data_IF_896291629924
#
_entry.id   IF_896291629924
#
_cell.length_a   1.000
_cell.length_b   1.000
_cell.length_c   1.000
_cell.angle_alpha   90.00
_cell.angle_beta   90.00
_cell.angle_gamma   90.00
#
_symmetry.space_group_name_H-M   'P 1'
#
loop_
_entity.id
_entity.type
_entity.pdbx_description
1 polymer ?
#
# COMPACT_ATOMS: atom_id res chain seq x y z
N UNK A 1 -45.29 27.49 6.85
CA UNK A 1 -44.10 27.69 7.05
C UNK A 1 -44.16 26.04 6.76
N UNK A 2 -43.69 25.48 5.99
CA UNK A 2 -43.31 23.77 5.72
C UNK A 2 -42.39 23.80 6.78
N UNK A 3 -42.33 22.63 7.52
CA UNK A 3 -41.17 21.38 8.49
C UNK A 3 -40.43 20.68 8.02
N UNK A 4 -39.29 20.73 7.56
CA UNK A 4 -38.17 19.56 7.15
C UNK A 4 -38.17 18.63 7.98
N UNK A 5 -38.06 17.71 8.60
CA UNK A 5 -38.21 16.65 9.10
C UNK A 5 -36.99 15.93 9.01
N UNK A 6 -35.94 16.67 9.48
CA UNK A 6 -34.23 15.99 9.38
C UNK A 6 -34.39 13.87 9.66
N UNK A 7 -34.33 13.18 9.07
CA UNK A 7 -34.26 12.19 9.08
C UNK A 7 -33.10 12.06 9.69
N UNK A 8 -33.44 10.70 10.55
CA UNK A 8 -31.89 10.27 11.58
C UNK A 8 -31.64 8.46 11.43
N UNK A 9 -30.78 8.06 11.22
CA UNK A 9 -30.82 6.62 10.92
C UNK A 9 -29.17 6.41 12.54
N UNK A 10 -30.32 5.05 13.06
CA UNK A 10 -29.17 4.53 14.21
C UNK A 10 -27.57 4.37 13.65
N UNK A 11 -26.70 4.73 14.06
CA UNK A 11 -25.53 4.70 13.91
C UNK A 11 -24.72 3.71 14.52
N UNK A 12 -24.12 2.88 14.25
CA UNK A 12 -22.92 1.58 14.25
C UNK A 12 -21.90 2.26 14.95
N UNK A 13 -21.71 3.16 15.91
CA UNK A 13 -20.47 3.21 16.34
C UNK A 13 -19.75 2.56 17.09
N UNK A 14 -20.01 1.10 17.42
CA UNK A 14 -18.92 -0.32 17.78
C UNK A 14 -18.31 -0.27 16.44
N UNK A 15 -18.98 -0.43 15.43
CA UNK A 15 -18.18 -1.05 13.52
C UNK A 15 -17.48 0.61 13.16
N UNK A 16 -18.17 1.46 13.15
CA UNK A 16 -17.74 2.61 12.97
C UNK A 16 -15.92 2.76 13.63
N UNK A 17 -15.82 2.83 15.09
CA UNK A 17 -14.42 2.92 15.12
C UNK A 17 -13.64 1.94 15.47
N UNK A 18 -14.07 0.68 15.00
CA UNK A 18 -13.51 -0.75 14.82
C UNK A 18 -12.66 -0.80 13.52
N UNK A 19 -13.19 -0.59 12.06
CA UNK A 19 -12.96 0.07 11.04
C UNK A 19 -11.53 0.91 10.69
N UNK A 20 -11.28 1.62 11.31
CA UNK A 20 -9.76 2.07 11.24
C UNK A 20 -9.15 1.41 11.94
N UNK A 21 -9.48 0.86 12.60
CA UNK A 21 -7.91 0.46 14.06
C UNK A 21 -7.56 -0.61 13.18
N UNK A 22 -8.71 -1.89 12.18
CA UNK A 22 -8.11 -2.39 11.43
C UNK A 22 -7.84 -2.30 9.79
N UNK A 23 -7.74 -1.32 9.22
CA UNK A 23 -7.70 -1.00 7.74
C UNK A 23 -6.07 -0.97 7.24
N UNK A 24 -5.82 -0.70 8.12
CA UNK A 24 -4.12 -1.18 7.70
C UNK A 24 -3.80 -2.55 7.62
N UNK A 25 -3.95 -3.26 8.38
CA UNK A 25 -3.38 -4.22 8.73
C UNK A 25 -4.30 -5.43 7.45
N UNK A 26 -5.53 -4.98 7.35
CA UNK A 26 -6.47 -5.86 6.34
C UNK A 26 -5.86 -5.05 4.87
N UNK A 27 -5.67 -4.15 4.68
CA UNK A 27 -5.28 -3.37 3.73
C UNK A 27 -3.61 -3.75 2.90
N UNK A 28 -2.73 -4.27 4.08
CA UNK A 28 -1.35 -4.64 4.06
C UNK A 28 -0.87 -6.32 3.58
N UNK A 29 -2.36 -6.72 3.85
CA UNK A 29 -2.86 -8.17 4.23
C UNK A 29 -3.45 -8.72 2.44
N UNK A 30 -4.12 -7.84 2.23
CA UNK A 30 -4.92 -7.70 0.76
C UNK A 30 -3.94 -7.71 -0.39
N UNK A 31 -3.33 -6.36 0.16
CA UNK A 31 -1.72 -6.15 -0.96
C UNK A 31 -0.87 -7.22 -1.22
N UNK A 32 -0.51 -7.96 -0.03
CA UNK A 32 0.62 -9.09 -0.11
C UNK A 32 0.16 -9.76 -0.99
N UNK A 33 -1.03 -10.77 -1.03
CA UNK A 33 -1.85 -11.48 -1.71
C UNK A 33 -1.86 -11.00 -2.96
N UNK A 34 -2.34 -9.83 -3.38
CA UNK A 34 -2.59 -9.34 -4.39
C UNK A 34 -0.55 -9.25 -5.33
N UNK A 35 0.40 -9.25 -4.42
CA UNK A 35 1.43 -9.02 -5.19
C UNK A 35 2.49 -10.38 -4.97
N UNK A 36 2.49 -11.02 -4.07
CA UNK A 36 3.32 -12.21 -3.89
C UNK A 36 4.01 -13.08 -5.43
N UNK A 37 2.13 -13.18 -6.16
CA UNK A 37 3.19 -14.21 -7.18
C UNK A 37 3.86 -13.16 -8.51
N UNK A 38 3.81 -11.93 -7.70
CA UNK A 38 4.58 -10.85 -9.46
C UNK A 38 5.76 -11.35 -9.78
N UNK A 39 6.10 -12.36 -11.08
CA UNK A 39 7.18 -12.85 -11.08
C UNK A 39 8.26 -11.58 -11.73
N UNK A 40 9.82 -11.31 -11.39
CA UNK A 40 10.68 -10.64 -11.99
C UNK A 40 11.35 -11.28 -12.60
N UNK A 41 11.44 -11.20 -14.07
CA UNK A 41 12.78 -11.50 -14.70
C UNK A 41 13.95 -11.42 -14.27
N UNK A 42 15.07 -12.09 -14.19
CA UNK A 42 16.65 -12.22 -14.10
C UNK A 42 17.18 -11.18 -14.74
N UNK A 43 17.76 -9.73 -14.24
CA UNK A 43 18.90 -9.06 -14.96
C UNK A 43 19.88 -9.33 -13.96
N UNK A 44 20.66 -9.22 -15.11
CA UNK A 44 22.47 -8.94 -15.10
C UNK A 44 22.60 -8.13 -14.54
N UNK A 45 23.84 -7.89 -13.72
CA UNK A 45 24.30 -6.67 -12.76
C UNK A 45 24.19 -6.76 -11.86
N UNK A 46 23.56 -4.83 -11.02
CA UNK A 46 23.47 -5.23 -9.70
C UNK A 46 21.93 -5.32 -9.51
N UNK A 47 22.28 -6.23 -8.21
CA UNK A 47 20.40 -6.92 -7.68
C UNK A 47 19.75 -5.90 -7.49
N UNK A 48 18.71 -6.05 -8.11
CA UNK A 48 17.24 -5.18 -8.25
C UNK A 48 16.74 -5.66 -6.88
N UNK A 49 15.66 -5.08 -6.18
CA UNK A 49 14.73 -4.95 -5.14
C UNK A 49 13.60 -6.00 -6.15
N UNK A 50 13.31 -7.15 -5.23
CA UNK A 50 12.03 -8.09 -5.96
C UNK A 50 11.15 -6.85 -5.90
N UNK A 51 9.95 -6.80 -7.80
CA UNK A 51 9.38 -6.55 -8.32
C UNK A 51 8.10 -6.49 -7.33
N UNK A 52 7.61 -7.69 -6.89
CA UNK A 52 6.84 -7.61 -5.67
C UNK A 52 6.38 -6.81 -4.33
N UNK A 53 8.28 -6.61 -4.02
CA UNK A 53 8.14 -5.87 -2.82
C UNK A 53 8.43 -4.54 -3.30
N UNK A 54 9.13 -3.97 -4.40
CA UNK A 54 8.24 -2.48 -4.87
C UNK A 54 7.14 -2.26 -5.27
N UNK A 55 6.73 -2.84 -5.98
CA UNK A 55 5.37 -2.92 -6.18
C UNK A 55 3.99 -2.78 -4.94
N UNK A 56 4.70 -3.46 -3.67
CA UNK A 56 3.44 -4.03 -2.39
C UNK A 56 4.12 -2.19 -2.00
N UNK A 57 4.83 -1.95 -1.79
CA UNK A 57 5.56 -0.68 -0.96
C UNK A 57 4.85 0.42 -1.79
N UNK A 58 5.10 0.67 -2.87
CA UNK A 58 4.30 1.62 -3.92
C UNK A 58 2.67 1.75 -3.99
N UNK A 59 2.25 0.98 -3.90
CA UNK A 59 0.87 0.97 -3.68
C UNK A 59 0.60 1.34 -1.69
N UNK A 60 1.38 0.62 -1.28
CA UNK A 60 1.00 1.07 0.42
C UNK A 60 1.79 2.58 0.43
N UNK A 61 2.64 3.22 0.10
CA UNK A 61 3.38 4.83 0.00
C UNK A 61 1.73 5.62 -0.43
N UNK A 62 1.52 5.02 -1.95
CA UNK A 62 0.14 6.01 -2.37
C UNK A 62 -1.27 5.35 -1.32
N UNK A 63 -1.60 4.25 -0.83
CA UNK A 63 -2.78 4.41 0.06
C UNK A 63 -2.56 5.02 1.62
N UNK A 64 -1.99 4.96 2.17
CA UNK A 64 -1.08 5.28 3.07
C UNK A 64 -1.37 7.52 3.08
N UNK A 65 -0.87 7.72 2.22
CA UNK A 65 -1.36 9.18 1.81
C UNK A 65 -0.08 10.07 2.65
N UNK A 66 0.88 9.01 3.21
CA UNK A 66 2.30 9.31 4.05
C UNK A 66 3.32 9.68 3.14
N UNK A 67 3.97 10.56 3.44
CA UNK A 67 4.75 10.88 2.84
C UNK A 67 6.18 9.68 3.00
N UNK A 68 6.98 10.05 2.10
CA UNK A 68 7.56 8.70 1.42
C UNK A 68 8.34 8.30 2.63
N UNK A 69 9.01 9.19 3.71
CA UNK A 69 9.75 8.98 4.89
C UNK A 69 8.67 8.17 5.93
N UNK A 70 7.95 9.06 6.53
CA UNK A 70 6.48 8.63 7.12
C UNK A 70 6.52 6.98 6.73
N UNK A 71 5.97 6.38 5.57
CA UNK A 71 6.11 5.57 4.95
C UNK A 71 6.97 4.54 5.06
N UNK A 72 7.99 4.78 5.58
CA UNK A 72 9.31 4.00 5.68
C UNK A 72 9.37 3.30 7.13
N UNK A 73 8.11 3.56 8.10
CA UNK A 73 8.40 2.75 9.32
C UNK A 73 7.28 1.80 8.58
N UNK A 74 5.76 1.29 7.90
CA UNK A 74 5.21 0.98 6.86
C UNK A 74 5.37 -0.21 6.46
N UNK A 75 6.73 0.10 5.82
CA UNK A 75 8.24 -0.53 5.47
C UNK A 75 8.39 -2.05 6.16
N UNK A 76 8.83 -1.34 7.45
CA UNK A 76 9.24 -2.25 8.83
C UNK A 76 8.53 -3.06 8.66
N UNK A 77 7.45 -2.90 9.07
CA UNK A 77 6.44 -3.20 9.88
C UNK A 77 5.86 -4.54 8.70
N UNK A 78 5.73 -4.31 7.35
CA UNK A 78 5.25 -5.17 6.41
C UNK A 78 6.43 -6.04 5.91
N UNK A 79 7.85 -6.02 6.03
CA UNK A 79 8.72 -7.12 6.29
C UNK A 79 8.69 -7.66 7.97
N UNK A 80 8.54 -7.03 8.96
CA UNK A 80 8.57 -8.25 10.19
C UNK A 80 7.21 -8.73 10.05
N UNK A 81 6.21 -8.68 9.29
CA UNK A 81 4.70 -9.54 9.08
C UNK A 81 5.19 -10.56 7.70
N UNK A 82 6.37 -10.77 7.25
CA UNK A 82 6.45 -11.49 6.29
C UNK A 82 5.80 -11.36 4.75
N UNK A 83 5.87 -9.83 4.62
CA UNK A 83 4.58 -9.22 3.30
C UNK A 83 5.88 -8.94 2.04
N UNK A 84 7.10 -8.70 2.83
CA UNK A 84 8.20 -8.00 1.48
C UNK A 84 9.39 -9.01 2.14
N UNK A 85 10.31 -9.59 0.93
CA UNK A 85 11.33 -9.77 1.58
C UNK A 85 12.70 -8.82 1.88
N UNK A 86 12.34 -7.93 1.41
CA UNK A 86 13.73 -6.50 1.59
C UNK A 86 12.99 -5.48 1.90
N UNK A 87 13.09 -4.33 2.86
CA UNK A 87 12.44 -3.41 3.18
C UNK A 87 13.77 -2.37 2.41
N UNK A 88 12.54 -1.73 1.75
CA UNK A 88 13.29 -0.50 0.23
C UNK A 88 13.50 0.73 1.26
N UNK A 89 14.76 1.19 0.91
CA UNK A 89 14.72 2.34 1.48
C UNK A 89 13.51 3.29 0.30
N UNK A 90 13.17 4.40 1.68
CA UNK A 90 12.01 5.33 0.73
C UNK A 90 12.20 6.19 -0.50
N UNK A 91 13.39 6.28 -0.73
CA UNK A 91 13.92 7.18 -2.00
C UNK A 91 13.94 6.21 -2.97
N UNK A 92 14.10 4.67 -2.73
CA UNK A 92 14.03 3.68 -4.26
C UNK A 92 12.97 3.26 -4.59
N UNK A 93 11.69 3.56 -4.07
CA UNK A 93 10.58 3.38 -3.91
C UNK A 93 9.62 4.47 -5.04
N UNK A 94 10.10 5.80 -4.29
CA UNK A 94 10.10 6.92 -5.28
C UNK A 94 10.64 6.94 -6.47
N UNK A 95 11.84 6.57 -6.28
CA UNK A 95 12.61 6.82 -7.90
C UNK A 95 12.16 5.63 -8.79
N UNK A 96 10.98 4.56 -8.08
CA UNK A 96 10.45 3.45 -9.17
C UNK A 96 9.41 4.06 -9.23
N UNK A 97 8.63 4.88 -8.59
CA UNK A 97 7.12 5.50 -9.16
C UNK A 97 7.41 6.62 -10.24
N UNK A 98 8.63 7.17 -10.21
CA UNK A 98 8.88 8.55 -11.17
C UNK A 98 9.80 8.06 -12.34
N UNK A 99 9.92 7.00 -12.44
CA UNK A 99 10.68 5.90 -13.96
C UNK A 99 9.92 5.70 -14.65
N UNK A 100 9.95 7.50 -15.25
CA UNK A 100 9.46 7.11 -16.80
C UNK A 100 9.91 5.72 -17.79
N UNK A 101 8.91 4.61 -17.19
CA UNK A 101 9.35 3.33 -18.00
C UNK A 101 8.74 2.78 -18.08
N UNK A 102 7.58 2.47 -19.66
CA UNK A 102 6.86 1.88 -19.82
C UNK A 102 6.42 0.15 -19.60
N UNK A 103 5.64 0.09 -18.08
CA UNK A 103 5.12 -1.51 -17.79
C UNK A 103 3.56 -1.22 -18.16
N UNK A 104 3.39 -2.32 -18.59
CA UNK A 104 1.97 -2.76 -19.74
C UNK A 104 0.71 -2.89 -18.19
N UNK A 105 0.82 -3.16 -17.16
CA UNK A 105 0.40 -3.12 -15.86
C UNK A 105 0.17 -1.68 -15.66
N UNK A 106 -0.02 -0.35 -16.11
CA UNK A 106 0.03 0.73 -15.76
C UNK A 106 -0.53 1.86 -16.27
N UNK A 107 -0.55 1.47 -17.53
CA UNK A 107 -1.33 2.63 -18.46
C UNK A 107 -2.53 2.11 -19.21
N UNK A 108 -3.34 3.43 -18.94
CA UNK A 108 -4.29 3.53 -20.14
C UNK A 108 -3.92 4.47 -21.10
#
# INVERSE_FOLDING_TARGET
MEYIVKKTYPQNWTAYNKAPTKETELFMKLLYNLTDDIYKPYEFGRPSLPLCDVIFCSALKVYSTLSSRRTAMNYQIAKERDHIAHKPHFNAVSKYLTKKRQHPFFLN
#
